data_IF_570302675237
#
_entry.id   IF_570302675237
#
_cell.length_a   1.000
_cell.length_b   1.000
_cell.length_c   1.000
_cell.angle_alpha   90.00
_cell.angle_beta   90.00
_cell.angle_gamma   90.00
#
_symmetry.space_group_name_H-M   'P 1'
#
loop_
_entity.id
_entity.type
_entity.pdbx_description
1 polymer ?
#
# COMPACT_ATOMS: atom_id res chain seq x y z
N UNK A 1 -9.67 -4.33 15.13
CA UNK A 1 -8.99 -5.04 16.47
C UNK A 1 -7.50 -5.51 16.02
N UNK A 2 -7.34 -6.06 14.49
CA UNK A 2 -6.53 -6.96 13.81
C UNK A 2 -5.00 -5.78 14.34
N UNK A 3 -5.41 -4.57 13.49
CA UNK A 3 -3.68 -3.72 13.66
C UNK A 3 -3.40 -3.30 15.36
N UNK A 4 -4.90 -2.89 16.23
CA UNK A 4 -4.35 -2.76 17.58
C UNK A 4 -3.28 -3.99 18.23
N UNK A 5 -3.89 -5.39 17.77
CA UNK A 5 -3.01 -6.95 17.89
C UNK A 5 -1.82 -6.76 17.74
N UNK A 6 -1.30 -6.67 16.48
CA UNK A 6 0.02 -6.25 15.57
C UNK A 6 0.97 -5.02 16.47
N UNK A 7 0.46 -4.00 16.63
CA UNK A 7 1.37 -3.43 17.88
C UNK A 7 1.34 -3.92 18.92
N UNK A 8 0.48 -4.35 19.75
CA UNK A 8 0.73 -5.13 21.39
C UNK A 8 1.35 -6.27 21.23
N UNK A 9 1.29 -7.14 19.62
CA UNK A 9 2.66 -8.08 19.78
C UNK A 9 4.51 -7.55 19.28
N UNK A 10 4.17 -6.57 18.68
CA UNK A 10 5.54 -5.63 18.87
C UNK A 10 5.93 -4.85 19.61
N UNK A 11 5.37 -4.41 20.74
CA UNK A 11 5.48 -3.61 21.93
C UNK A 11 6.04 -4.51 22.92
N UNK A 12 5.02 -5.73 22.57
CA UNK A 12 5.66 -7.00 24.35
C UNK A 12 6.77 -7.83 23.26
N UNK A 13 6.86 -7.92 22.18
CA UNK A 13 8.52 -8.48 22.05
C UNK A 13 9.28 -7.53 21.99
N UNK A 14 9.26 -5.88 21.59
CA UNK A 14 10.60 -5.28 21.90
C UNK A 14 11.39 -5.96 20.50
N UNK A 15 11.22 -6.71 19.57
CA UNK A 15 12.05 -7.19 18.52
C UNK A 15 11.32 -6.55 17.41
N UNK A 16 12.11 -6.62 15.87
CA UNK A 16 10.94 -6.89 14.47
C UNK A 16 10.14 -8.34 14.28
N UNK A 17 9.71 -8.43 12.94
CA UNK A 17 9.03 -9.34 13.12
C UNK A 17 9.26 -10.60 13.49
N UNK A 18 10.22 -10.95 13.07
CA UNK A 18 11.48 -12.04 13.35
C UNK A 18 11.40 -12.48 14.92
N UNK A 19 11.83 -12.13 15.89
CA UNK A 19 12.02 -11.44 17.23
C UNK A 19 10.86 -11.91 17.66
N UNK A 20 9.91 -11.24 16.85
CA UNK A 20 8.39 -11.20 18.03
C UNK A 20 7.68 -12.89 17.66
N UNK A 21 7.79 -13.31 16.31
CA UNK A 21 7.38 -14.71 16.28
C UNK A 21 8.30 -15.91 17.36
N UNK A 22 9.80 -15.99 16.94
CA UNK A 22 10.37 -16.32 18.02
C UNK A 22 10.28 -16.35 19.45
N UNK A 23 9.82 -15.10 20.04
CA UNK A 23 9.38 -14.59 21.48
C UNK A 23 8.56 -15.31 21.79
N UNK A 24 7.29 -15.51 20.67
CA UNK A 24 5.98 -15.59 21.26
C UNK A 24 5.93 -17.32 20.97
N UNK A 25 6.72 -18.22 20.40
CA UNK A 25 6.91 -19.57 20.14
C UNK A 25 7.79 -19.94 21.58
N UNK A 26 9.05 -19.05 21.56
CA UNK A 26 9.69 -19.30 22.63
C UNK A 26 8.62 -19.63 23.95
N UNK A 27 7.61 -18.80 24.47
CA UNK A 27 6.65 -18.79 25.68
C UNK A 27 5.78 -19.95 25.91
N UNK A 28 5.61 -20.78 24.74
CA UNK A 28 4.87 -21.94 24.46
C UNK A 28 6.01 -23.17 24.89
N UNK A 29 7.40 -22.92 24.66
CA UNK A 29 8.28 -24.23 24.73
C UNK A 29 9.67 -23.43 24.18
N UNK A 30 10.69 -23.58 24.78
CA UNK A 30 12.11 -23.19 24.50
C UNK A 30 12.49 -23.54 23.60
N UNK A 31 12.05 -24.94 23.12
CA UNK A 31 12.54 -25.32 21.54
C UNK A 31 11.85 -25.11 20.47
N UNK A 32 10.85 -24.67 20.40
CA UNK A 32 10.24 -24.14 19.41
C UNK A 32 10.64 -22.16 19.17
N UNK A 33 11.34 -21.95 19.88
CA UNK A 33 12.20 -20.39 19.78
C UNK A 33 12.56 -20.34 17.93
N UNK A 34 13.36 -21.12 17.72
CA UNK A 34 14.05 -21.73 16.15
C UNK A 34 12.87 -21.60 15.08
N UNK A 35 12.06 -22.67 15.26
CA UNK A 35 11.13 -22.53 14.76
C UNK A 35 9.91 -21.57 14.41
N UNK A 36 9.71 -20.97 15.95
CA UNK A 36 8.77 -19.65 15.46
C UNK A 36 9.53 -18.11 14.61
N UNK A 37 10.66 -18.39 14.69
CA UNK A 37 11.77 -17.29 13.66
C UNK A 37 11.82 -17.64 12.43
N UNK A 38 11.81 -19.02 11.95
CA UNK A 38 11.68 -19.58 10.89
C UNK A 38 10.30 -19.31 10.15
N UNK A 39 9.18 -19.34 10.40
CA UNK A 39 7.65 -18.87 10.39
C UNK A 39 7.57 -17.14 10.49
N UNK A 40 8.20 -16.61 11.09
CA UNK A 40 8.08 -15.34 10.97
C UNK A 40 8.97 -14.70 9.79
N UNK A 41 9.63 -15.66 8.45
CA UNK A 41 10.06 -15.06 7.43
C UNK A 41 8.84 -15.03 6.45
N UNK A 42 7.67 -15.77 6.39
CA UNK A 42 6.52 -15.95 5.90
C UNK A 42 5.60 -14.20 5.77
N UNK A 43 5.73 -14.02 6.77
CA UNK A 43 4.58 -12.19 6.62
C UNK A 43 6.01 -11.27 6.50
N UNK A 44 6.98 -11.88 6.92
CA UNK A 44 8.25 -10.48 6.49
C UNK A 44 8.72 -10.83 4.96
N UNK A 45 8.66 -11.89 4.48
CA UNK A 45 8.50 -12.09 2.67
C UNK A 45 7.65 -11.37 2.32
N UNK A 46 6.04 -11.56 2.61
CA UNK A 46 4.85 -11.36 2.26
C UNK A 46 5.38 -10.03 2.06
N UNK A 47 5.32 -9.13 3.00
CA UNK A 47 5.56 -7.77 3.36
C UNK A 47 6.91 -6.81 1.85
N UNK A 48 7.38 -7.30 2.25
CA UNK A 48 8.61 -7.59 1.23
C UNK A 48 8.10 -7.16 -0.40
N UNK A 49 7.72 -8.51 -0.62
CA UNK A 49 6.97 -8.63 -1.68
C UNK A 49 6.39 -7.30 -2.22
N UNK A 50 5.17 -7.01 -1.44
CA UNK A 50 4.26 -6.20 -1.41
C UNK A 50 4.83 -4.66 -1.43
N UNK A 51 5.81 -5.04 -1.14
CA UNK A 51 6.58 -3.55 -1.03
C UNK A 51 7.03 -3.46 -2.38
N UNK A 52 7.97 -4.26 -2.95
CA UNK A 52 8.54 -3.80 -4.38
C UNK A 52 7.26 -3.95 -5.21
N UNK A 53 6.33 -4.34 -5.41
CA UNK A 53 5.48 -4.37 -6.15
C UNK A 53 4.73 -2.34 -6.08
N UNK A 54 4.41 -2.15 -4.65
CA UNK A 54 4.31 -0.79 -5.09
C UNK A 54 5.03 0.42 -5.32
N UNK A 55 6.43 -0.21 -4.78
CA UNK A 55 7.64 1.29 -5.71
C UNK A 55 7.66 0.67 -7.11
N UNK A 56 6.80 -0.08 -7.34
CA UNK A 56 7.15 0.21 -8.75
C UNK A 56 5.42 1.02 -9.17
N UNK A 57 4.14 0.68 -8.48
CA UNK A 57 3.28 1.55 -9.26
C UNK A 57 3.32 2.48 -8.65
N UNK A 58 4.21 2.97 -7.72
CA UNK A 58 4.73 4.87 -7.29
C UNK A 58 5.35 4.94 -8.56
N UNK A 59 6.33 4.73 -9.08
CA UNK A 59 7.17 4.83 -10.05
C UNK A 59 6.31 5.03 -11.50
N UNK A 60 5.06 4.34 -11.31
CA UNK A 60 4.13 5.14 -12.52
C UNK A 60 3.56 6.02 -12.48
N UNK A 61 2.94 5.91 -11.17
CA UNK A 61 2.21 6.92 -10.73
C UNK A 61 3.42 9.08 -10.76
N UNK A 62 4.74 8.27 -10.34
CA UNK A 62 5.71 9.62 -10.62
C UNK A 62 5.88 9.72 -11.67
N UNK A 63 5.86 9.14 -13.23
CA UNK A 63 6.05 9.30 -14.55
C UNK A 63 4.90 10.18 -14.76
N UNK A 64 3.51 9.61 -14.42
CA UNK A 64 2.03 10.31 -14.88
C UNK A 64 2.33 11.30 -14.53
N UNK A 65 2.83 11.70 -13.29
CA UNK A 65 2.49 12.95 -12.44
C UNK A 65 4.01 14.34 -13.29
N UNK A 66 5.11 13.39 -13.62
CA UNK A 66 6.32 14.31 -14.48
C UNK A 66 5.17 14.29 -16.20
N UNK A 67 4.81 13.76 -16.70
CA UNK A 67 3.73 13.88 -17.89
C UNK A 67 3.21 14.91 -17.32
N UNK A 68 2.52 14.92 -16.78
CA UNK A 68 1.00 15.82 -16.54
C UNK A 68 1.49 17.38 -15.88
N UNK A 69 2.47 17.67 -15.52
CA UNK A 69 3.17 18.85 -14.77
C UNK A 69 3.64 19.21 -16.46
N UNK A 70 4.59 18.93 -17.24
CA UNK A 70 5.51 18.95 -18.54
C UNK A 70 4.08 19.13 -19.59
N UNK A 71 2.82 18.68 -19.57
CA UNK A 71 1.61 19.06 -20.30
C UNK A 71 1.73 17.67 -21.61
N UNK A 72 2.62 16.99 -21.59
CA UNK A 72 3.02 15.73 -22.19
C UNK A 72 1.45 14.81 -22.65
N UNK A 73 0.89 14.92 -21.32
CA UNK A 73 -0.78 13.90 -21.61
C UNK A 73 -1.77 14.68 -21.76
N UNK A 74 -1.32 15.97 -21.91
CA UNK A 74 -2.50 16.69 -22.87
C UNK A 74 -2.07 16.21 -24.50
N UNK A 75 -1.36 15.85 -24.77
CA UNK A 75 -0.61 15.87 -26.55
C UNK A 75 -0.84 14.23 -26.49
N UNK A 76 -0.82 13.20 -25.68
CA UNK A 76 -0.91 12.03 -26.31
C UNK A 76 -2.34 11.00 -25.58
N UNK A 77 -2.56 10.26 -26.64
CA UNK A 77 -3.64 9.10 -26.46
C UNK A 77 -3.47 8.63 -24.87
N UNK A 78 -4.41 9.29 -24.02
CA UNK A 78 -4.06 8.86 -22.31
C UNK A 78 -4.57 6.81 -22.78
N UNK A 79 -5.33 6.17 -23.46
CA UNK A 79 -5.31 4.84 -23.77
C UNK A 79 -4.36 4.33 -23.89
N UNK A 80 -3.23 4.83 -24.66
CA UNK A 80 -2.21 4.12 -25.11
C UNK A 80 -0.78 4.44 -24.40
N UNK A 81 -0.92 5.51 -23.98
CA UNK A 81 0.07 6.17 -23.05
C UNK A 81 1.07 4.92 -22.03
N UNK A 82 -0.10 4.19 -20.98
CA UNK A 82 0.23 3.59 -20.51
C UNK A 82 1.27 2.72 -20.34
N UNK A 83 0.38 1.68 -21.74
CA UNK A 83 0.72 0.42 -22.18
C UNK A 83 2.17 0.93 -23.29
N UNK A 84 2.64 1.80 -23.30
CA UNK A 84 3.43 2.33 -24.41
C UNK A 84 4.73 2.51 -23.73
N UNK A 85 4.76 3.05 -22.51
CA UNK A 85 5.29 3.38 -21.22
C UNK A 85 5.62 1.97 -20.46
N UNK A 86 4.85 1.18 -20.33
CA UNK A 86 4.74 0.00 -19.23
C UNK A 86 5.51 -1.18 -20.10
N UNK A 87 5.70 -1.30 -21.44
CA UNK A 87 6.04 -2.34 -22.52
C UNK A 87 7.49 -1.79 -22.74
N UNK A 88 8.17 -0.71 -22.68
CA UNK A 88 9.53 -0.15 -23.13
C UNK A 88 9.99 -0.98 -21.64
N UNK A 89 11.27 -1.62 -22.56
CA UNK A 89 12.04 -1.88 -21.55
C UNK A 89 12.93 -0.77 -21.01
N UNK A 90 13.05 -1.09 -19.12
CA UNK A 90 13.52 -0.01 -18.48
C UNK A 90 13.27 1.57 -18.31
N UNK A 91 12.04 1.57 -19.37
CA UNK A 91 11.59 3.23 -19.02
C UNK A 91 11.13 3.41 -17.51
N UNK A 92 10.74 2.35 -16.48
CA UNK A 92 10.42 2.49 -14.94
C UNK A 92 11.63 2.93 -14.31
N UNK A 93 12.69 2.16 -14.92
CA UNK A 93 14.21 2.57 -14.12
C UNK A 93 14.50 3.83 -13.30
N UNK A 94 14.49 4.73 -14.44
CA UNK A 94 14.47 6.00 -13.14
C UNK A 94 13.95 6.45 -12.12
N UNK A 95 12.42 6.74 -12.68
CA UNK A 95 11.40 6.97 -11.50
C UNK A 95 11.52 5.88 -10.76
N UNK A 96 11.50 5.17 -10.47
CA UNK A 96 12.23 3.21 -9.28
C UNK A 96 13.57 3.96 -8.77
N UNK A 97 13.82 4.58 -9.44
CA UNK A 97 15.68 5.43 -9.03
C UNK A 97 15.00 6.18 -7.53
N UNK A 98 14.40 7.23 -8.52
CA UNK A 98 14.13 8.35 -7.21
C UNK A 98 13.42 7.86 -5.98
N UNK A 99 12.11 7.02 -6.58
CA UNK A 99 11.03 6.51 -5.31
C UNK A 99 11.72 5.95 -4.26
N UNK A 100 12.64 4.91 -4.66
CA UNK A 100 13.65 4.24 -3.72
C UNK A 100 14.71 4.85 -3.03
N UNK A 101 15.40 5.85 -3.89
CA UNK A 101 16.23 6.76 -2.93
C UNK A 101 15.45 7.80 -2.00
N UNK A 102 14.45 8.39 -2.34
CA UNK A 102 13.46 8.78 -1.99
C UNK A 102 12.90 8.41 -0.62
N UNK A 103 12.89 7.47 -0.35
CA UNK A 103 12.04 6.27 0.41
C UNK A 103 13.01 5.99 1.32
N UNK A 104 14.47 5.64 1.15
CA UNK A 104 15.87 5.48 1.83
C UNK A 104 15.68 7.07 2.83
N UNK A 105 16.44 7.87 1.62
CA UNK A 105 16.18 8.90 2.45
C UNK A 105 15.21 9.40 4.13
N UNK A 106 14.21 8.83 3.35
CA UNK A 106 13.01 9.34 4.42
C UNK A 106 13.73 8.32 5.96
N UNK A 107 13.80 6.29 5.54
CA UNK A 107 13.95 5.77 6.23
C UNK A 107 15.21 5.83 7.19
N UNK A 108 16.26 6.53 6.54
CA UNK A 108 17.48 6.55 6.81
C UNK A 108 17.82 7.44 8.48
N UNK A 109 16.86 8.59 8.25
CA UNK A 109 16.25 9.69 9.70
C UNK A 109 15.49 9.36 10.72
N UNK A 110 14.99 7.86 10.52
CA UNK A 110 14.39 6.72 11.47
C UNK A 110 12.91 7.30 11.57
N UNK A 111 12.12 6.96 12.88
CA UNK A 111 10.98 6.98 12.96
C UNK A 111 10.12 8.54 13.22
N UNK A 112 11.21 9.65 13.75
CA UNK A 112 10.92 10.52 13.75
C UNK A 112 10.76 11.76 12.27
N UNK A 113 11.16 10.92 11.27
CA UNK A 113 11.65 11.51 9.86
C UNK A 113 10.31 11.08 9.31
N UNK A 114 9.78 9.78 8.92
CA UNK A 114 8.63 9.26 8.99
C UNK A 114 7.48 9.87 9.56
N UNK A 115 7.31 10.20 11.07
CA UNK A 115 6.27 10.93 11.60
C UNK A 115 6.11 12.30 10.71
N UNK A 116 7.02 13.32 10.64
CA UNK A 116 7.46 14.72 10.02
C UNK A 116 6.79 14.42 9.10
N UNK A 117 6.99 13.57 7.85
CA UNK A 117 7.08 13.27 6.63
C UNK A 117 5.56 12.75 6.67
N UNK A 118 4.75 12.18 7.27
CA UNK A 118 3.52 12.27 7.18
C UNK A 118 2.41 13.16 7.83
N UNK A 119 3.21 13.76 8.99
CA UNK A 119 2.36 15.05 9.09
C UNK A 119 1.90 15.99 8.07
N UNK A 120 2.82 16.28 7.13
CA UNK A 120 2.41 17.02 6.28
C UNK A 120 2.06 16.20 5.04
N UNK A 121 1.55 14.89 4.45
CA UNK A 121 1.23 14.56 3.71
C UNK A 121 -0.17 13.97 3.70
N UNK A 122 -0.45 13.91 5.24
CA UNK A 122 -1.67 13.24 5.20
C UNK A 122 -3.09 14.81 5.31
N UNK A 123 -2.51 15.59 5.42
CA UNK A 123 -3.75 16.63 5.19
C UNK A 123 -3.44 17.41 4.22
N UNK A 124 -2.23 17.15 3.41
CA UNK A 124 -2.62 17.34 1.74
C UNK A 124 -2.71 16.50 1.20
N UNK A 125 -3.02 15.04 1.45
CA UNK A 125 -3.71 14.27 0.94
C UNK A 125 -5.21 14.46 0.99
N UNK A 126 -6.04 14.56 2.41
CA UNK A 126 -7.14 15.21 2.46
C UNK A 126 -7.58 16.28 1.70
N UNK A 127 -7.16 17.31 1.27
CA UNK A 127 -7.00 18.72 0.38
C UNK A 127 -7.10 18.05 -0.93
N UNK A 128 -6.40 17.32 -1.59
CA UNK A 128 -6.58 16.71 -2.94
C UNK A 128 -7.41 16.01 -2.89
N UNK A 129 -7.60 15.21 -2.13
CA UNK A 129 -9.01 14.17 -2.36
C UNK A 129 -10.57 15.45 -2.39
N UNK A 130 -10.10 16.03 -1.42
CA UNK A 130 -11.40 17.11 -1.34
C UNK A 130 -11.72 17.49 -2.53
N UNK A 131 -10.61 18.44 -3.21
CA UNK A 131 -10.89 18.82 -4.08
C UNK A 131 -11.16 17.93 -5.83
N UNK A 132 -10.41 16.55 -5.59
CA UNK A 132 -11.12 15.76 -6.78
C UNK A 132 -12.25 15.49 -6.62
N UNK A 133 -12.94 15.18 -5.14
CA UNK A 133 -14.48 15.02 -4.94
C UNK A 133 -15.08 15.57 -5.62
N UNK A 134 -14.78 16.92 -5.28
CA UNK A 134 -15.74 18.50 -5.68
C UNK A 134 -15.85 18.04 -7.32
N UNK A 135 -14.43 18.24 -8.13
CA UNK A 135 -14.23 18.33 -9.33
C UNK A 135 -14.81 17.02 -9.96
N UNK A 136 -14.95 15.53 -9.51
CA UNK A 136 -15.63 14.88 -10.02
C UNK A 136 -17.29 15.21 -10.09
N UNK A 137 -17.56 15.29 -8.50
CA UNK A 137 -19.20 15.87 -8.73
C UNK A 137 -19.72 16.68 -9.84
N UNK A 138 -18.76 17.88 -10.08
CA UNK A 138 -19.07 18.97 -11.04
C UNK A 138 -19.21 18.09 -12.73
N UNK A 139 -18.35 16.89 -12.65
CA UNK A 139 -18.32 16.28 -13.85
C UNK A 139 -19.63 15.88 -14.70
N UNK A 140 -19.93 16.24 -16.07
CA UNK A 140 -21.41 15.82 -16.84
C UNK A 140 -20.90 14.25 -17.17
N UNK A 141 -22.30 14.13 -16.49
CA UNK A 141 -22.19 12.20 -16.28
C UNK A 141 -21.94 11.72 -14.46
N UNK A 142 -21.38 12.71 -13.86
CA UNK A 142 -21.10 11.89 -12.63
C UNK A 142 -22.26 11.02 -11.67
N UNK A 143 -23.75 12.00 -11.72
CA UNK A 143 -24.46 11.56 -11.96
C UNK A 143 -24.78 9.78 -12.13
N UNK A 144 -24.67 9.54 -13.35
CA UNK A 144 -24.53 7.71 -13.91
C UNK A 144 -23.46 7.21 -12.34
N UNK A 145 -22.57 7.41 -12.71
CA UNK A 145 -21.39 6.92 -11.80
C UNK A 145 -21.66 7.17 -10.37
N UNK A 146 -22.51 7.60 -9.62
CA UNK A 146 -23.07 8.21 -8.28
C UNK A 146 -23.82 6.75 -8.44
N UNK A 147 -24.86 6.94 -9.32
CA UNK A 147 -26.17 6.15 -9.22
C UNK A 147 -25.18 4.36 -9.24
N UNK A 148 -24.21 4.10 -10.49
CA UNK A 148 -23.65 2.96 -10.08
C UNK A 148 -23.32 2.49 -8.74
N UNK A 149 -22.75 3.41 -7.82
CA UNK A 149 -21.62 2.65 -7.10
C UNK A 149 -22.63 2.71 -5.56
N UNK A 150 -23.87 3.45 -5.68
CA UNK A 150 -24.68 3.57 -4.88
C UNK A 150 -26.20 2.64 -4.92
N UNK A 151 -26.54 1.72 -6.34
CA UNK A 151 -27.25 1.20 -6.40
C UNK A 151 -26.77 -0.62 -6.25
N UNK A 152 -27.03 -1.04 -5.04
CA UNK A 152 -26.91 -2.24 -4.65
C UNK A 152 -27.59 -3.43 -5.32
N UNK A 153 -25.99 -3.97 -6.00
CA UNK A 153 -26.75 -5.55 -6.81
C UNK A 153 -26.56 -6.63 -5.98
N UNK A 154 -27.65 -6.68 -5.31
CA UNK A 154 -27.85 -8.22 -4.38
C UNK A 154 -27.68 -9.59 -5.07
N UNK A 155 -28.16 -9.74 -6.14
CA UNK A 155 -27.44 -10.91 -6.94
C UNK A 155 -26.09 -11.51 -7.13
N UNK A 156 -25.04 -10.46 -7.27
CA UNK A 156 -23.60 -10.30 -6.92
C UNK A 156 -23.25 -11.73 -5.47
N UNK A 157 -24.04 -10.91 -4.66
CA UNK A 157 -24.10 -11.84 -3.33
C UNK A 157 -23.55 -13.11 -3.35
N UNK A 158 -24.64 -13.59 -4.58
CA UNK A 158 -24.85 -14.84 -4.29
C UNK A 158 -23.57 -15.54 -5.25
N UNK A 159 -22.78 -14.98 -5.95
CA UNK A 159 -21.48 -15.58 -6.67
C UNK A 159 -20.46 -15.50 -5.74
N UNK A 160 -19.73 -16.64 -5.22
CA UNK A 160 -18.21 -16.70 -4.12
C UNK A 160 -17.21 -16.13 -4.75
N UNK A 161 -16.99 -15.59 -5.97
CA UNK A 161 -15.77 -15.06 -6.61
C UNK A 161 -15.94 -13.48 -5.71
N UNK A 162 -17.17 -12.92 -5.82
CA UNK A 162 -17.62 -12.00 -4.96
C UNK A 162 -16.65 -11.58 -3.47
N UNK A 163 -17.06 -12.75 -2.88
CA UNK A 163 -16.84 -12.88 -1.62
C UNK A 163 -15.48 -13.30 -1.19
N UNK A 164 -14.52 -13.62 -1.88
CA UNK A 164 -13.45 -13.85 -2.67
C UNK A 164 -12.44 -12.95 -2.86
N UNK A 165 -12.96 -11.51 -3.69
CA UNK A 165 -12.50 -10.58 -3.72
C UNK A 165 -12.70 -9.20 -3.21
N UNK A 166 -13.53 -9.33 -2.30
CA UNK A 166 -14.19 -8.84 -1.29
C UNK A 166 -13.42 -9.06 0.26
N UNK A 167 -13.29 -10.11 0.37
CA UNK A 167 -11.96 -10.70 1.64
C UNK A 167 -10.87 -9.71 1.27
N UNK A 168 -9.99 -10.30 -0.18
CA UNK A 168 -8.64 -9.83 -0.74
C UNK A 168 -8.82 -8.66 -0.21
N UNK A 169 -9.36 -7.87 -0.93
CA UNK A 169 -9.43 -5.92 -0.43
C UNK A 169 -9.64 -5.72 0.65
N UNK A 170 -10.80 -6.57 1.65
CA UNK A 170 -10.70 -6.20 2.94
C UNK A 170 -8.89 -6.76 3.57
N UNK A 171 -8.25 -7.44 3.61
CA UNK A 171 -7.35 -7.74 4.17
C UNK A 171 -6.18 -6.82 3.63
N UNK A 172 -6.01 -6.21 2.13
CA UNK A 172 -5.26 -5.30 1.70
C UNK A 172 -5.90 -3.88 1.94
N UNK A 173 -6.85 -3.44 2.48
CA UNK A 173 -7.04 -2.00 2.99
C UNK A 173 -6.91 -2.32 4.70
N UNK A 174 -6.65 -3.06 5.54
CA UNK A 174 -6.68 -3.34 6.91
C UNK A 174 -5.00 -3.73 6.78
N UNK A 175 -4.26 -3.74 5.86
CA UNK A 175 -2.58 -4.11 6.30
C UNK A 175 -2.27 -5.20 7.01
N UNK A 176 -3.72 -6.13 7.11
CA UNK A 176 -3.82 -7.34 8.05
C UNK A 176 -2.45 -8.42 7.82
N UNK A 177 -2.14 -9.02 6.40
CA UNK A 177 -1.31 -9.60 6.15
C UNK A 177 0.29 -9.48 6.74
N UNK A 178 0.79 -8.03 7.01
CA UNK A 178 1.89 -7.43 6.27
C UNK A 178 2.71 -7.88 7.40
N UNK A 179 2.87 -7.99 8.63
CA UNK A 179 3.50 -7.94 10.10
C UNK A 179 4.61 -6.64 9.81
N UNK A 180 3.68 -5.83 9.10
CA UNK A 180 4.52 -4.15 9.04
C UNK A 180 4.26 -3.73 10.69
N UNK A 181 2.55 -3.86 10.82
CA UNK A 181 2.89 -2.90 12.41
C UNK A 181 3.29 -3.43 13.79
N UNK A 182 3.99 -5.09 13.62
CA UNK A 182 4.89 -5.38 14.42
C UNK A 182 5.81 -4.32 14.75
N UNK A 183 6.39 -4.26 13.44
CA UNK A 183 8.16 -3.51 13.98
C UNK A 183 7.74 -2.05 13.91
N UNK A 184 6.59 -1.36 14.16
CA UNK A 184 6.37 -0.04 14.83
C UNK A 184 5.37 -0.16 16.14
N UNK A 185 6.00 -1.29 16.50
CA UNK A 185 5.06 -1.90 18.20
C UNK A 185 6.41 -1.66 18.87
#
# INVERSE_FOLDING_TARGET
IALPAEFAVGRWAGTGTLGSYARAWRSRSPKAEKAGGALGWLPLAGSMCIAIGYAVIVSYVLKALVDSVTGTLMTVDTASWFQAFSTKDFSVVPYHVIVVVGTLLTLLLGANSIEKTNKVMMPLFFIIFLVLAVRVALLPGAAEGYRFMLTPHWDALKNPKVWISAMGQAFFSLSVTGSGMIAYG
#
